data_IF_126721157921
#
_entry.id   IF_126721157921
#
_cell.length_a   1.000
_cell.length_b   1.000
_cell.length_c   1.000
_cell.angle_alpha   90.00
_cell.angle_beta   90.00
_cell.angle_gamma   90.00
#
_symmetry.space_group_name_H-M   'P 1'
#
loop_
_entity.id
_entity.type
_entity.pdbx_description
1 polymer ?
#
# COMPACT_ATOMS: atom_id res chain seq x y z
N UNK A 1 -19.85 -14.74 19.89
CA UNK A 1 -18.78 -13.70 19.28
C UNK A 1 -17.76 -13.15 19.22
N UNK A 2 -16.69 -13.64 19.80
CA UNK A 2 -15.18 -13.77 19.53
C UNK A 2 -14.87 -14.02 18.62
N UNK A 3 -14.98 -15.58 17.77
CA UNK A 3 -14.26 -15.94 16.30
C UNK A 3 -14.47 -14.91 15.46
N UNK A 4 -15.92 -14.33 15.53
CA UNK A 4 -15.85 -12.96 13.99
C UNK A 4 -15.09 -11.93 14.28
N UNK A 5 -14.32 -12.00 14.76
CA UNK A 5 -13.33 -10.51 15.27
C UNK A 5 -11.42 -10.80 14.49
N UNK A 6 -11.79 -12.20 15.43
CA UNK A 6 -10.57 -13.16 15.34
C UNK A 6 -10.20 -12.85 13.68
N UNK A 7 -11.32 -13.75 13.08
CA UNK A 7 -11.49 -14.29 11.42
C UNK A 7 -10.90 -12.95 10.68
N UNK A 8 -11.82 -11.84 11.09
CA UNK A 8 -11.71 -10.72 10.58
C UNK A 8 -10.12 -10.12 10.01
N UNK A 9 -9.68 -10.12 11.72
CA UNK A 9 -8.50 -9.40 11.28
C UNK A 9 -7.03 -10.27 10.92
N UNK A 10 -7.36 -11.98 11.38
CA UNK A 10 -6.88 -12.70 10.26
C UNK A 10 -6.46 -12.44 8.80
N UNK A 11 -7.90 -12.44 8.30
CA UNK A 11 -8.55 -12.00 6.86
C UNK A 11 -7.29 -10.43 6.62
N UNK A 12 -7.65 -9.84 7.16
CA UNK A 12 -7.06 -8.20 6.97
C UNK A 12 -5.49 -8.40 6.81
N UNK A 13 -5.08 -9.22 7.70
CA UNK A 13 -3.74 -9.51 7.93
C UNK A 13 -3.05 -10.25 6.78
N UNK A 14 -3.68 -11.29 6.53
CA UNK A 14 -2.93 -12.09 5.06
C UNK A 14 -3.21 -10.70 3.86
N UNK A 15 -4.84 -10.56 3.00
CA UNK A 15 -4.45 -9.45 2.20
C UNK A 15 -3.38 -8.51 2.56
N UNK A 16 -3.36 -7.74 3.30
CA UNK A 16 -2.50 -6.80 3.49
C UNK A 16 -1.01 -7.19 3.00
N UNK A 17 -0.77 -8.78 3.83
CA UNK A 17 0.51 -8.92 3.90
C UNK A 17 0.81 -9.12 2.01
N UNK A 18 0.03 -10.11 1.25
CA UNK A 18 0.13 -10.38 0.12
C UNK A 18 0.05 -8.89 -1.02
N UNK A 19 -0.72 -8.32 -0.51
CA UNK A 19 -0.88 -6.85 -1.43
C UNK A 19 0.43 -6.02 -1.09
N UNK A 20 1.16 -5.98 0.02
CA UNK A 20 2.59 -5.69 0.33
C UNK A 20 3.37 -6.24 -0.31
N UNK A 21 3.09 -7.77 -0.83
CA UNK A 21 4.56 -8.37 -1.25
C UNK A 21 4.01 -7.92 -2.84
N UNK A 22 3.12 -7.59 -3.31
CA UNK A 22 3.01 -7.45 -4.79
C UNK A 22 3.59 -5.69 -5.18
N UNK A 23 3.45 -5.05 -3.92
CA UNK A 23 3.81 -3.45 -3.69
C UNK A 23 5.59 -4.01 -3.50
N UNK A 24 5.98 -4.90 -3.02
CA UNK A 24 7.49 -4.79 -3.32
C UNK A 24 8.06 -5.28 -4.35
N UNK A 25 7.38 -6.32 -5.07
CA UNK A 25 7.59 -6.98 -6.54
C UNK A 25 7.57 -5.41 -7.30
N UNK A 26 6.68 -4.51 -7.02
CA UNK A 26 7.00 -3.28 -7.88
C UNK A 26 8.38 -2.35 -7.67
N UNK A 27 8.14 -2.17 -6.80
CA UNK A 27 9.15 -1.35 -6.00
C UNK A 27 10.49 -1.70 -6.47
N UNK A 28 11.10 -3.15 -6.66
CA UNK A 28 12.25 -3.90 -7.00
C UNK A 28 11.91 -3.86 -8.85
N UNK A 29 10.95 -3.68 -8.95
CA UNK A 29 11.22 -3.85 -10.61
C UNK A 29 11.14 -2.33 -11.16
N UNK A 30 10.67 -1.29 -10.29
CA UNK A 30 10.99 -0.08 -10.28
C UNK A 30 13.00 0.40 -10.55
N UNK A 31 13.30 -0.35 -9.54
CA UNK A 31 15.01 -0.06 -9.07
C UNK A 31 15.83 -0.72 -10.02
N UNK A 32 15.20 -2.04 -10.52
CA UNK A 32 16.29 -3.38 -11.34
C UNK A 32 15.80 -3.78 -12.50
N UNK A 33 14.83 -3.07 -12.68
CA UNK A 33 13.81 -3.80 -14.38
C UNK A 33 14.11 -2.51 -15.38
N UNK A 34 13.80 -3.33 -16.08
CA UNK A 34 13.40 -2.11 -17.65
C UNK A 34 12.37 -1.60 -17.23
N UNK A 35 12.55 -0.15 -17.94
CA UNK A 35 11.59 0.83 -17.54
C UNK A 35 10.24 0.61 -18.77
N UNK A 36 10.48 -0.03 -19.55
CA UNK A 36 9.79 -0.44 -20.99
C UNK A 36 8.39 0.23 -20.56
N UNK A 37 7.49 0.80 -21.19
CA UNK A 37 6.52 1.41 -21.05
C UNK A 37 5.85 1.83 -19.69
N UNK A 38 6.55 2.33 -18.42
CA UNK A 38 6.14 2.79 -17.60
C UNK A 38 5.35 4.45 -17.79
N UNK A 39 6.13 5.11 -18.83
CA UNK A 39 5.82 6.37 -18.92
C UNK A 39 4.25 5.97 -19.49
N UNK A 40 4.20 4.92 -20.35
CA UNK A 40 2.80 4.84 -21.12
C UNK A 40 1.43 4.49 -19.83
N UNK A 41 1.92 3.98 -19.04
CA UNK A 41 1.21 3.96 -17.91
C UNK A 41 0.47 4.67 -17.03
N UNK A 42 1.55 5.58 -16.73
CA UNK A 42 1.55 7.00 -16.09
C UNK A 42 0.08 7.74 -15.49
N UNK A 43 -0.26 7.70 -17.43
CA UNK A 43 -1.63 8.25 -16.60
C UNK A 43 -2.64 7.49 -16.04
N UNK A 44 -2.81 6.09 -15.94
CA UNK A 44 -3.50 5.78 -15.62
C UNK A 44 -3.68 5.79 -13.87
N UNK A 45 -2.36 5.58 -13.34
CA UNK A 45 -2.15 5.69 -12.15
C UNK A 45 -2.45 7.17 -11.40
N UNK A 46 -1.95 8.19 -12.27
CA UNK A 46 -2.76 9.53 -11.66
C UNK A 46 -3.92 9.65 -11.99
N UNK A 47 -5.15 8.83 -12.75
CA UNK A 47 -6.53 8.90 -12.63
C UNK A 47 -7.18 8.28 -11.51
N UNK A 48 -6.45 6.62 -11.64
CA UNK A 48 -6.82 6.14 -9.99
C UNK A 48 -6.37 7.37 -9.08
N UNK A 49 -5.48 7.80 -8.08
CA UNK A 49 -5.17 9.05 -7.25
C UNK A 49 -5.58 10.09 -7.73
N UNK A 50 -6.63 10.48 -8.70
CA UNK A 50 -7.48 11.82 -8.65
C UNK A 50 -8.69 11.30 -7.90
N UNK A 51 -9.16 10.49 -9.09
CA UNK A 51 -10.40 9.79 -7.88
C UNK A 51 -10.22 9.23 -6.35
N UNK A 52 -9.16 8.71 -5.89
CA UNK A 52 -8.79 8.88 -4.39
C UNK A 52 -8.52 9.91 -3.90
N UNK A 53 -8.27 11.07 -4.29
CA UNK A 53 -7.83 12.46 -3.73
C UNK A 53 -9.60 13.04 -4.14
N UNK A 54 -10.21 12.79 -4.65
CA UNK A 54 -11.75 13.18 -4.44
C UNK A 54 -12.45 12.96 -3.88
N UNK A 55 -12.60 11.65 -2.98
CA UNK A 55 -13.00 10.57 -2.22
C UNK A 55 -13.01 11.04 -1.22
N UNK A 56 -11.22 11.32 -0.98
CA UNK A 56 -10.54 11.97 0.57
C UNK A 56 -10.97 13.04 0.75
N UNK A 57 -11.14 14.30 -0.29
CA UNK A 57 -11.47 15.20 0.16
C UNK A 57 -13.05 15.15 1.21
N UNK A 58 -13.73 14.57 -0.19
CA UNK A 58 -15.16 14.61 0.17
C UNK A 58 -15.38 14.36 1.59
N UNK A 59 -14.61 12.71 2.09
CA UNK A 59 -15.04 12.20 3.27
C UNK A 59 -14.24 12.79 4.32
N UNK A 60 -12.88 13.68 4.55
CA UNK A 60 -12.79 14.57 5.35
C UNK A 60 -13.18 15.89 5.67
N UNK A 61 -14.18 16.21 4.65
CA UNK A 61 -14.74 17.81 4.85
C UNK A 61 -15.88 17.45 5.66
N UNK A 62 -16.20 16.50 5.08
CA UNK A 62 -17.64 15.94 6.55
C UNK A 62 -16.82 15.51 8.27
N UNK A 63 -15.59 14.99 8.32
CA UNK A 63 -14.74 14.71 9.39
C UNK A 63 -14.36 15.52 10.52
N UNK A 64 -13.91 16.27 9.37
CA UNK A 64 -12.85 17.43 10.08
C UNK A 64 -13.32 19.20 9.78
N UNK A 65 -13.32 19.40 11.80
CA UNK A 65 -13.91 21.01 11.60
C UNK A 65 -12.81 21.94 11.05
N UNK A 66 -12.18 21.97 10.33
CA UNK A 66 -11.57 22.75 9.65
C UNK A 66 -10.89 22.84 7.97
N UNK A 67 -11.63 23.66 7.30
CA UNK A 67 -11.42 23.28 5.56
C UNK A 67 -9.51 22.92 5.51
N UNK A 68 -8.95 23.23 6.35
CA UNK A 68 -7.33 23.41 5.54
C UNK A 68 -6.86 22.03 5.94
N UNK A 69 -7.53 21.42 7.39
CA UNK A 69 -7.31 19.71 8.07
C UNK A 69 -7.45 18.97 6.95
N UNK A 70 -8.93 18.94 6.10
CA UNK A 70 -9.51 18.29 5.39
C UNK A 70 -8.54 18.29 4.22
N UNK A 71 -8.17 19.48 3.76
CA UNK A 71 -6.82 19.56 2.29
C UNK A 71 -5.78 18.84 2.43
N UNK A 72 -5.20 18.68 3.75
CA UNK A 72 -3.92 18.35 4.27
C UNK A 72 -4.00 16.80 3.81
N UNK A 73 -4.90 16.35 4.38
CA UNK A 73 -5.08 15.29 5.28
C UNK A 73 -5.79 14.45 3.21
N UNK A 74 -5.96 15.09 2.82
CA UNK A 74 -6.77 14.17 1.39
C UNK A 74 -5.57 14.30 0.28
N UNK A 75 -4.57 15.54 0.69
CA UNK A 75 -3.51 15.85 -0.24
C UNK A 75 -2.64 14.12 0.62
N UNK A 76 -2.25 13.70 1.47
CA UNK A 76 -1.72 12.76 2.00
C UNK A 76 -2.20 11.33 1.74
N UNK A 77 -3.47 11.46 1.87
CA UNK A 77 -3.90 9.72 1.11
C UNK A 77 -3.87 10.12 -0.40
N UNK A 78 -4.32 11.13 -1.49
CA UNK A 78 -3.90 10.68 -2.90
C UNK A 78 -2.06 10.58 -2.75
N UNK A 79 -1.65 11.35 -2.34
CA UNK A 79 0.33 10.87 -2.38
C UNK A 79 -0.08 8.82 -2.01
N UNK A 80 0.04 8.85 -1.27
CA UNK A 80 -0.18 7.33 -0.47
C UNK A 80 -0.87 6.60 -1.62
N UNK A 81 -1.95 7.19 -2.17
CA UNK A 81 -2.58 6.31 -3.11
C UNK A 81 -1.71 5.74 -4.32
N UNK A 82 -1.19 7.03 -4.96
CA UNK A 82 -0.84 7.08 -6.14
C UNK A 82 1.06 6.63 -5.73
N UNK A 83 1.61 6.74 -4.79
CA UNK A 83 2.56 5.25 -4.06
C UNK A 83 1.95 4.10 -4.39
N UNK A 84 1.16 3.54 -3.52
CA UNK A 84 0.54 1.96 -3.89
C UNK A 84 -0.13 1.53 -5.29
N UNK A 85 -0.11 2.79 -5.77
CA UNK A 85 -1.08 2.16 -6.99
C UNK A 85 0.04 2.21 -8.28
N UNK A 86 1.30 2.71 -8.08
CA UNK A 86 2.30 2.88 -8.88
C UNK A 86 2.90 1.42 -8.38
N UNK A 87 2.98 1.41 -7.30
CA UNK A 87 3.97 0.49 -6.63
C UNK A 87 3.30 -1.29 -6.99
N UNK A 88 1.81 -1.59 -6.90
CA UNK A 88 1.28 -1.76 -7.09
C UNK A 88 0.66 -2.35 -8.67
N UNK A 89 0.91 -1.93 -9.28
CA UNK A 89 0.75 -2.04 -10.54
C UNK A 89 2.13 -2.29 -11.37
N UNK A 90 3.02 -2.03 -10.94
CA UNK A 90 4.87 -2.49 -11.94
C UNK A 90 4.75 -3.57 -10.69
N UNK A 91 4.06 -3.91 -9.80
CA UNK A 91 4.41 -5.48 -8.66
C UNK A 91 3.47 -6.46 -9.84
N UNK A 92 2.34 -6.37 -10.37
CA UNK A 92 1.75 -7.36 -11.25
C UNK A 92 2.48 -7.41 -12.20
N UNK A 93 2.78 -6.01 -12.88
CA UNK A 93 3.58 -6.20 -14.03
C UNK A 93 4.48 -7.18 -14.16
N UNK A 94 5.63 -6.90 -13.04
CA UNK A 94 6.57 -7.78 -13.00
C UNK A 94 6.74 -9.03 -12.84
N UNK A 95 5.61 -9.37 -11.88
CA UNK A 95 4.90 -11.33 -11.94
C UNK A 95 4.64 -11.64 -12.95
N UNK A 96 3.95 -10.92 -14.29
CA UNK A 96 3.34 -11.09 -14.98
C UNK A 96 4.05 -11.37 -16.61
N UNK A 97 4.93 -10.41 -16.27
CA UNK A 97 5.46 -10.49 -18.00
C UNK A 97 7.23 -10.14 -17.38
N UNK A 98 7.97 -10.28 -16.51
CA UNK A 98 9.11 -9.79 -16.25
C UNK A 98 9.84 -10.98 -15.06
N UNK A 99 8.54 -12.12 -15.52
CA UNK A 99 9.54 -13.61 -14.36
C UNK A 99 10.92 -13.40 -14.31
N UNK A 100 11.58 -13.38 -14.90
CA UNK A 100 13.38 -13.29 -14.51
C UNK A 100 13.78 -12.67 -13.34
N UNK A 101 13.24 -11.49 -12.82
CA UNK A 101 13.51 -10.64 -12.06
C UNK A 101 12.92 -11.00 -10.54
N UNK A 102 11.48 -11.11 -10.90
CA UNK A 102 10.58 -11.13 -9.66
C UNK A 102 10.32 -13.12 -9.36
N UNK A 103 10.98 -13.84 -9.95
CA UNK A 103 10.43 -15.40 -10.25
C UNK A 103 12.41 -16.15 -9.36
N UNK A 104 13.07 -15.14 -9.23
CA UNK A 104 14.25 -15.71 -8.45
C UNK A 104 13.94 -16.59 -6.92
N UNK A 105 14.68 -17.74 -6.77
CA UNK A 105 14.27 -18.52 -5.71
C UNK A 105 14.43 -17.75 -4.09
N UNK A 106 15.16 -16.63 -4.57
CA UNK A 106 15.47 -15.26 -3.41
C UNK A 106 14.51 -15.03 -3.16
N UNK A 107 14.05 -13.92 -4.18
CA UNK A 107 13.30 -13.09 -4.11
C UNK A 107 11.96 -13.77 -3.96
N UNK A 108 11.64 -14.84 -4.01
CA UNK A 108 10.17 -15.42 -4.10
C UNK A 108 9.71 -15.89 -2.84
N UNK A 109 10.78 -15.92 -2.07
CA UNK A 109 11.00 -16.31 0.01
C UNK A 109 11.30 -15.02 0.34
N UNK A 110 12.14 -14.04 0.05
CA UNK A 110 12.74 -13.15 1.13
C UNK A 110 11.54 -11.52 0.89
N UNK A 111 11.08 -11.70 -0.30
CA UNK A 111 9.75 -10.56 0.01
C UNK A 111 8.64 -10.80 0.30
N UNK A 112 8.41 -12.10 0.35
CA UNK A 112 6.61 -12.25 1.31
C UNK A 112 7.22 -12.57 2.54
N UNK A 113 8.42 -13.02 2.93
CA UNK A 113 8.87 -12.93 4.43
C UNK A 113 8.60 -11.45 5.23
N UNK A 114 9.43 -10.34 4.44
CA UNK A 114 9.72 -9.07 4.72
C UNK A 114 8.22 -8.65 4.27
N UNK A 115 6.98 -8.93 3.69
CA UNK A 115 6.00 -7.92 3.70
C UNK A 115 5.28 -8.96 5.05
N UNK A 116 5.25 -10.02 5.29
CA UNK A 116 4.47 -10.53 6.72
C UNK A 116 5.53 -9.83 8.09
N UNK A 117 6.64 -9.60 7.94
CA UNK A 117 7.45 -8.52 9.04
C UNK A 117 6.46 -7.70 8.86
N UNK A 118 6.91 -6.59 8.10
CA UNK A 118 6.12 -5.34 7.67
C UNK A 118 4.87 -5.46 8.47
N UNK A 119 3.87 -6.34 7.62
CA UNK A 119 2.32 -6.13 8.25
C UNK A 119 2.30 -6.66 9.69
N UNK A 120 2.91 -7.05 10.22
CA UNK A 120 3.02 -8.05 11.67
C UNK A 120 3.19 -6.62 12.23
N UNK A 121 4.34 -6.15 12.47
CA UNK A 121 5.40 -4.86 12.88
C UNK A 121 3.69 -3.62 12.88
N UNK A 122 3.53 -3.07 11.70
CA UNK A 122 2.96 -2.38 11.41
C UNK A 122 1.18 -2.80 11.73
N UNK A 123 0.92 -3.87 12.51
CA UNK A 123 -0.52 -4.19 12.88
C UNK A 123 -0.54 -4.33 14.54
N UNK A 124 0.93 -4.19 15.19
CA UNK A 124 1.23 -4.39 16.16
C UNK A 124 0.98 -2.66 16.52
N UNK A 125 1.85 -1.79 16.01
CA UNK A 125 2.34 -0.17 16.23
C UNK A 125 1.09 0.60 16.05
N UNK A 126 -0.17 -0.14 14.98
CA UNK A 126 -1.39 0.34 15.31
C UNK A 126 -2.32 -0.25 16.46
N UNK A 127 -2.18 -1.01 17.02
CA UNK A 127 -2.69 -1.29 18.20
C UNK A 127 -2.11 -0.94 19.48
N UNK A 128 -0.99 -0.57 19.26
CA UNK A 128 -0.40 -0.01 20.56
C UNK A 128 -0.29 1.58 20.49
N UNK A 129 -1.10 2.18 19.61
CA UNK A 129 -0.87 3.39 19.05
C UNK A 129 -1.17 4.65 20.47
N UNK A 130 -1.52 4.26 21.41
CA UNK A 130 -1.84 4.40 22.58
C UNK A 130 -1.05 5.07 23.55
N UNK A 131 -0.46 3.55 23.73
CA UNK A 131 0.92 4.21 24.47
C UNK A 131 2.22 5.01 24.21
N UNK A 132 2.44 4.52 22.83
CA UNK A 132 3.39 5.32 21.54
C UNK A 132 2.69 6.67 21.84
N UNK A 133 2.20 7.44 22.10
CA UNK A 133 1.67 8.58 21.50
C UNK A 133 1.38 9.71 23.40
N UNK A 134 1.04 8.40 24.31
CA UNK A 134 0.90 8.79 25.94
C UNK A 134 2.54 8.87 26.44
N UNK A 135 3.38 8.69 26.27
CA UNK A 135 4.60 8.88 26.93
C UNK A 135 4.81 10.71 26.57
N UNK A 136 4.03 11.45 26.76
CA UNK A 136 4.51 12.83 27.09
C UNK A 136 3.65 13.63 28.26
#
# INVERSE_FOLDING_TARGET
MANSSITKIESILLISSILLTICLFGFLSLLMGPQDGFLSRMPLYVFGTSISFVVAIILYDGLLKTGQSSIRYAFLMGFITFIFLVLFGEGIISILVNSDLALTPKNLFYLPSLSLFLTGTGYWMARHKSDLISKK
#
